data_IF_151608235076
#
_entry.id   IF_151608235076
#
_cell.length_a   1.000
_cell.length_b   1.000
_cell.length_c   1.000
_cell.angle_alpha   90.00
_cell.angle_beta   90.00
_cell.angle_gamma   90.00
#
_symmetry.space_group_name_H-M   'P 1'
#
loop_
_entity.id
_entity.type
_entity.pdbx_description
1 polymer ?
#
# COMPACT_ATOMS: atom_id res chain seq x y z
N UNK A 1 61.00 -47.08 44.57
CA UNK A 1 59.98 -47.09 45.54
C UNK A 1 59.66 -45.41 46.44
N UNK A 2 58.55 -44.98 45.63
CA UNK A 2 57.51 -45.17 45.21
C UNK A 2 56.54 -43.86 44.14
N UNK A 3 56.18 -44.38 43.02
CA UNK A 3 55.38 -43.71 42.10
C UNK A 3 53.87 -43.64 41.94
N UNK A 4 53.54 -43.79 43.66
CA UNK A 4 52.39 -44.32 44.17
C UNK A 4 51.25 -42.95 44.39
N UNK A 5 51.86 -42.01 44.41
CA UNK A 5 50.87 -41.20 46.34
C UNK A 5 50.72 -39.32 45.15
N UNK A 6 51.53 -39.37 44.06
CA UNK A 6 51.43 -37.92 43.25
C UNK A 6 50.01 -38.20 42.50
N UNK A 7 49.40 -38.91 41.81
CA UNK A 7 48.25 -39.29 41.28
C UNK A 7 46.64 -38.59 42.55
N UNK A 8 47.01 -39.30 43.75
CA UNK A 8 45.30 -38.86 44.04
C UNK A 8 45.61 -37.58 44.73
N UNK A 9 46.51 -36.83 45.32
CA UNK A 9 46.06 -35.51 45.49
C UNK A 9 46.45 -34.28 44.30
N UNK A 10 47.01 -34.52 43.06
CA UNK A 10 45.91 -33.60 42.31
C UNK A 10 44.99 -33.77 41.49
N UNK A 11 44.07 -35.29 41.75
CA UNK A 11 42.59 -35.29 41.44
C UNK A 11 41.59 -34.36 42.38
N UNK A 12 41.97 -34.51 43.86
CA UNK A 12 41.14 -33.67 44.59
C UNK A 12 41.29 -31.28 44.79
N UNK A 13 42.02 -31.41 44.36
CA UNK A 13 42.49 -29.77 44.13
C UNK A 13 42.07 -28.84 42.89
N UNK A 14 42.04 -29.73 41.71
CA UNK A 14 41.32 -29.34 40.30
C UNK A 14 39.69 -29.59 40.36
N UNK A 15 39.14 -30.21 41.10
CA UNK A 15 37.63 -30.05 40.87
C UNK A 15 37.36 -28.96 41.97
N UNK A 16 38.09 -28.16 42.70
CA UNK A 16 37.62 -26.93 43.50
C UNK A 16 38.15 -25.55 42.65
N UNK A 17 38.69 -25.71 41.88
CA UNK A 17 40.20 -24.51 41.04
C UNK A 17 39.12 -24.40 40.07
N UNK A 18 38.55 -25.50 39.71
CA UNK A 18 37.60 -25.16 38.02
C UNK A 18 36.54 -24.57 38.89
N UNK A 19 35.99 -25.08 39.71
CA UNK A 19 34.37 -24.72 40.00
C UNK A 19 34.72 -23.29 40.47
N UNK A 20 36.13 -22.48 40.80
CA UNK A 20 36.28 -21.38 42.00
C UNK A 20 36.29 -20.27 40.75
N UNK A 21 37.16 -20.41 39.06
CA UNK A 21 37.15 -20.40 37.92
C UNK A 21 35.79 -20.18 37.17
N UNK A 22 35.03 -21.27 37.43
CA UNK A 22 33.83 -21.30 36.57
C UNK A 22 32.83 -20.26 37.32
N UNK A 23 32.79 -19.78 38.33
CA UNK A 23 32.08 -18.86 39.49
C UNK A 23 32.84 -17.47 39.12
N UNK A 24 33.85 -17.74 38.80
CA UNK A 24 34.43 -15.97 38.35
C UNK A 24 34.14 -15.57 36.69
N UNK A 25 34.09 -16.46 36.00
CA UNK A 25 34.14 -16.76 34.60
C UNK A 25 32.08 -16.17 34.30
N UNK A 26 31.09 -16.72 35.50
CA UNK A 26 29.85 -16.18 35.28
C UNK A 26 29.22 -14.75 36.59
N UNK A 27 30.32 -14.65 37.02
CA UNK A 27 30.56 -13.28 37.50
C UNK A 27 31.21 -12.25 35.98
N UNK A 28 31.88 -12.50 35.31
CA UNK A 28 32.12 -11.58 34.16
C UNK A 28 31.33 -11.77 32.91
N UNK A 29 30.57 -13.00 32.73
CA UNK A 29 29.82 -13.19 31.49
C UNK A 29 28.47 -12.56 31.51
N UNK A 30 28.07 -12.39 32.63
CA UNK A 30 26.47 -11.75 32.64
C UNK A 30 26.48 -10.29 32.13
N UNK A 31 26.71 -10.02 31.35
CA UNK A 31 26.00 -8.55 30.58
C UNK A 31 24.74 -8.77 30.86
N UNK A 32 24.33 -7.96 31.54
CA UNK A 32 22.46 -7.90 32.43
C UNK A 32 22.20 -7.42 31.06
N UNK A 33 21.32 -7.34 30.55
CA UNK A 33 20.11 -6.52 29.86
C UNK A 33 19.27 -5.69 30.15
N UNK A 34 19.66 -4.35 30.22
CA UNK A 34 18.44 -3.28 30.83
C UNK A 34 17.24 -2.90 29.74
N UNK A 35 16.07 -2.94 30.93
CA UNK A 35 14.84 -2.29 30.13
C UNK A 35 14.65 -1.18 30.82
N UNK A 36 14.62 0.41 29.70
CA UNK A 36 14.11 1.51 29.86
C UNK A 36 12.34 1.84 29.65
N UNK A 37 12.21 2.40 30.68
CA UNK A 37 10.70 2.86 30.75
C UNK A 37 10.40 4.16 30.78
N UNK A 38 10.23 4.88 30.09
CA UNK A 38 10.14 6.57 30.18
C UNK A 38 8.60 6.68 30.63
N UNK A 39 8.32 7.36 31.75
CA UNK A 39 7.35 7.94 31.98
C UNK A 39 7.27 9.61 31.85
N UNK A 40 6.42 10.35 31.61
CA UNK A 40 6.10 11.42 31.13
C UNK A 40 5.20 11.79 32.83
N UNK A 41 6.47 12.62 33.64
CA UNK A 41 5.71 13.50 34.80
C UNK A 41 4.82 14.27 34.51
N UNK A 42 5.30 15.51 33.89
CA UNK A 42 5.13 16.93 33.89
C UNK A 42 5.32 16.94 32.18
N UNK A 43 4.47 17.82 31.65
CA UNK A 43 4.47 18.58 30.14
C UNK A 43 4.13 19.71 30.45
N UNK A 44 5.06 20.66 29.85
CA UNK A 44 5.09 22.23 29.96
C UNK A 44 4.88 22.76 28.79
N UNK A 45 4.27 23.35 27.86
CA UNK A 45 4.58 24.25 26.70
C UNK A 45 5.76 25.18 26.75
N UNK A 46 6.41 24.99 25.99
CA UNK A 46 7.62 26.44 26.42
C UNK A 46 7.33 27.07 24.69
N UNK A 47 7.36 28.31 24.97
CA UNK A 47 7.56 29.16 23.61
C UNK A 47 6.43 29.51 22.76
N UNK A 48 5.91 30.14 21.85
CA UNK A 48 5.35 29.99 20.92
C UNK A 48 5.03 28.68 20.39
N UNK A 49 4.35 28.41 19.29
CA UNK A 49 4.12 27.48 18.45
C UNK A 49 4.68 27.17 17.02
N UNK A 50 5.58 26.96 16.45
CA UNK A 50 6.44 27.36 15.35
C UNK A 50 4.90 26.98 14.13
N UNK A 51 4.66 27.84 13.53
CA UNK A 51 3.81 27.10 12.36
C UNK A 51 4.64 26.17 11.31
N UNK A 52 3.47 25.23 11.04
CA UNK A 52 4.98 23.91 10.35
C UNK A 52 4.00 24.59 9.09
N UNK A 53 2.75 24.34 8.38
CA UNK A 53 2.19 24.10 7.64
C UNK A 53 0.52 24.13 7.34
N UNK A 54 -0.10 24.26 6.70
CA UNK A 54 -1.37 24.35 6.21
C UNK A 54 -1.95 22.55 5.04
N UNK A 55 -2.99 22.23 5.64
CA UNK A 55 -3.60 20.95 4.98
C UNK A 55 -4.86 21.32 4.80
N UNK A 56 -5.24 20.43 4.16
CA UNK A 56 -6.67 20.27 3.58
C UNK A 56 -7.49 19.18 4.16
N UNK A 57 -8.37 19.66 5.09
CA UNK A 57 -9.43 18.59 5.64
C UNK A 57 -9.47 17.68 4.47
N UNK A 58 -9.45 16.34 5.09
CA UNK A 58 -9.89 15.37 3.88
C UNK A 58 -11.22 14.89 3.72
N UNK A 59 -12.31 15.48 4.72
CA UNK A 59 -14.01 15.20 4.51
C UNK A 59 -14.27 16.25 4.35
N UNK A 60 -14.72 16.99 2.92
CA UNK A 60 -15.70 18.17 3.11
C UNK A 60 -17.01 18.15 4.01
N UNK A 61 -17.78 19.03 4.04
CA UNK A 61 -19.26 19.70 5.24
C UNK A 61 -19.61 19.72 3.33
N UNK A 62 -20.88 19.01 3.87
CA UNK A 62 -22.06 19.28 2.55
C UNK A 62 -23.21 19.95 3.55
N UNK A 63 -23.82 21.76 2.95
CA UNK A 63 -24.43 22.13 2.80
C UNK A 63 -25.92 22.06 2.09
N UNK A 64 -26.17 23.40 2.32
CA UNK A 64 -27.65 23.46 1.27
C UNK A 64 -27.05 23.76 -0.41
N UNK A 65 -26.15 24.11 -0.23
CA UNK A 65 -25.92 24.66 -1.52
C UNK A 65 -24.55 24.91 -2.07
N UNK A 66 -23.31 24.11 -1.14
CA UNK A 66 -22.18 24.55 -0.94
C UNK A 66 -21.66 23.24 -0.53
N UNK A 67 -20.20 22.84 -1.52
CA UNK A 67 -19.14 22.23 -0.26
C UNK A 67 -18.39 23.00 0.37
N UNK A 68 -18.57 22.31 1.68
CA UNK A 68 -17.35 23.07 2.57
C UNK A 68 -15.98 22.48 2.59
N UNK A 69 -14.93 22.68 2.47
CA UNK A 69 -13.56 22.07 3.03
C UNK A 69 -12.68 23.02 3.74
N UNK A 70 -12.77 22.35 5.24
CA UNK A 70 -11.92 23.02 6.24
C UNK A 70 -10.50 22.90 6.28
N UNK A 71 -9.28 23.51 6.80
CA UNK A 71 -8.31 23.65 6.83
C UNK A 71 -7.73 23.44 8.16
N UNK A 72 -7.22 22.06 8.48
CA UNK A 72 -5.66 22.36 9.81
C UNK A 72 -4.79 23.02 9.28
N UNK A 73 -4.27 24.38 10.35
CA UNK A 73 -3.13 24.46 10.30
C UNK A 73 -2.40 23.55 11.34
N UNK A 74 -1.17 23.19 11.14
CA UNK A 74 -0.50 22.43 11.99
C UNK A 74 0.86 23.06 12.60
N UNK A 75 0.99 23.32 13.93
CA UNK A 75 2.30 23.98 14.84
C UNK A 75 3.18 22.74 15.03
N UNK A 76 4.40 22.95 14.96
CA UNK A 76 5.41 22.24 16.70
C UNK A 76 5.22 22.95 17.72
N UNK A 77 4.45 22.55 18.82
CA UNK A 77 4.64 22.90 19.84
C UNK A 77 5.52 22.53 20.73
N UNK A 78 7.25 22.90 20.72
CA UNK A 78 7.79 22.60 21.90
C UNK A 78 7.34 22.71 23.43
N UNK A 79 7.97 21.40 24.16
CA UNK A 79 7.31 21.10 25.33
C UNK A 79 8.76 21.27 26.15
N UNK A 80 8.57 21.31 27.06
CA UNK A 80 9.62 20.82 28.48
C UNK A 80 8.93 19.76 29.30
N UNK A 81 9.37 18.19 29.18
CA UNK A 81 8.86 17.17 29.79
C UNK A 81 9.69 16.69 30.73
N UNK A 82 9.62 16.62 31.81
CA UNK A 82 9.83 16.24 33.32
C UNK A 82 10.03 14.67 32.51
N UNK A 83 10.48 13.93 32.25
CA UNK A 83 10.67 12.49 32.29
C UNK A 83 11.46 11.59 33.21
N UNK A 84 10.52 10.88 33.65
CA UNK A 84 11.50 9.24 35.00
C UNK A 84 11.62 8.46 34.15
N UNK A 85 12.59 8.07 33.84
CA UNK A 85 13.45 6.86 33.09
C UNK A 85 13.60 5.83 34.25
N UNK A 86 12.96 4.77 33.92
CA UNK A 86 13.11 3.72 34.76
C UNK A 86 13.86 2.62 34.44
N UNK A 87 15.04 2.10 34.73
CA UNK A 87 15.78 1.25 34.61
C UNK A 87 15.73 0.16 35.07
N UNK A 88 14.99 -1.39 34.53
CA UNK A 88 15.32 -2.32 35.30
C UNK A 88 15.68 -3.26 34.29
N UNK A 89 16.28 -4.41 34.98
CA UNK A 89 16.41 -5.68 34.35
C UNK A 89 15.72 -6.37 33.42
N UNK A 90 15.92 -6.83 32.36
CA UNK A 90 15.20 -7.81 30.83
C UNK A 90 14.68 -8.90 31.55
N UNK A 91 13.75 -9.27 31.54
CA UNK A 91 13.34 -10.94 31.96
C UNK A 91 12.52 -11.70 30.72
N UNK A 92 12.61 -12.48 30.67
CA UNK A 92 11.57 -13.12 29.40
C UNK A 92 10.41 -13.55 30.06
N UNK A 93 9.24 -14.19 29.40
CA UNK A 93 8.10 -14.54 30.31
C UNK A 93 7.93 -15.54 31.35
N UNK A 94 9.03 -16.43 31.64
CA UNK A 94 9.24 -16.98 32.78
C UNK A 94 10.17 -16.08 34.04
N UNK A 95 10.42 -15.52 33.82
CA UNK A 95 11.61 -14.83 34.52
C UNK A 95 12.80 -14.42 35.10
N UNK A 96 13.28 -15.24 34.09
CA UNK A 96 14.83 -15.30 33.93
C UNK A 96 15.03 -14.21 33.46
N UNK A 97 16.43 -13.78 34.10
CA UNK A 97 17.04 -12.47 33.36
C UNK A 97 17.98 -12.43 31.97
N UNK A 98 18.01 -11.88 31.29
CA UNK A 98 18.09 -12.08 29.80
C UNK A 98 19.49 -11.53 29.80
N UNK A 99 20.53 -11.65 29.28
CA UNK A 99 21.78 -11.72 28.67
C UNK A 99 21.68 -10.81 27.57
N UNK A 100 22.86 -10.25 27.58
CA UNK A 100 23.16 -9.23 26.63
C UNK A 100 22.42 -9.47 24.89
N UNK A 101 22.29 -8.54 24.28
CA UNK A 101 22.08 -8.14 22.67
C UNK A 101 22.67 -8.59 21.38
N UNK A 102 23.25 -10.24 21.49
CA UNK A 102 23.87 -10.27 20.50
C UNK A 102 22.98 -11.23 20.02
N UNK A 103 21.75 -11.69 20.34
CA UNK A 103 21.27 -12.43 19.68
C UNK A 103 19.77 -12.33 20.37
N UNK A 104 18.95 -11.42 19.33
CA UNK A 104 17.64 -11.27 19.66
C UNK A 104 16.34 -12.49 19.39
N UNK A 105 17.27 -13.42 19.51
CA UNK A 105 16.32 -15.10 19.25
C UNK A 105 15.73 -15.39 20.47
N UNK A 106 16.95 -15.06 21.66
CA UNK A 106 16.25 -16.27 22.78
C UNK A 106 15.61 -15.34 24.02
N UNK A 107 15.67 -14.43 24.01
CA UNK A 107 14.36 -13.55 25.13
C UNK A 107 13.22 -13.39 24.26
N UNK A 108 12.49 -14.28 24.33
CA UNK A 108 10.73 -14.42 24.03
C UNK A 108 10.26 -13.05 24.60
N UNK A 109 10.27 -11.81 24.34
CA UNK A 109 9.48 -10.86 24.51
C UNK A 109 8.01 -10.97 25.13
N UNK A 110 7.66 -11.21 26.33
CA UNK A 110 6.06 -11.59 27.22
C UNK A 110 6.62 -10.37 28.58
N UNK A 111 5.62 -9.99 28.80
CA UNK A 111 5.29 -8.75 30.03
C UNK A 111 5.14 -10.15 31.04
N UNK A 112 6.40 -10.32 32.18
CA UNK A 112 6.10 -11.14 32.87
C UNK A 112 5.58 -10.64 34.10
N UNK A 113 5.45 -9.58 34.04
CA UNK A 113 4.94 -8.61 34.83
C UNK A 113 3.54 -8.28 34.85
N UNK A 114 2.57 -8.35 33.97
CA UNK A 114 1.34 -8.84 33.63
C UNK A 114 1.25 -9.86 33.75
N UNK A 115 2.20 -11.59 33.39
CA UNK A 115 1.64 -12.82 33.90
C UNK A 115 1.43 -12.98 35.73
N UNK A 116 2.82 -12.17 36.22
CA UNK A 116 2.83 -12.14 38.06
C UNK A 116 1.51 -11.39 38.62
N UNK A 117 1.05 -10.28 37.84
CA UNK A 117 0.19 -9.82 38.19
C UNK A 117 -1.11 -10.83 38.02
N UNK A 118 -1.20 -11.19 36.81
CA UNK A 118 -2.55 -12.02 37.06
C UNK A 118 -2.57 -13.14 37.15
N UNK A 119 -1.31 -13.58 37.85
CA UNK A 119 -1.87 -15.31 38.85
C UNK A 119 -1.46 -15.18 40.04
N UNK A 120 -1.30 -13.74 40.74
CA UNK A 120 -1.65 -13.38 41.92
C UNK A 120 -3.12 -12.72 42.26
N UNK A 121 -3.26 -12.24 41.10
CA UNK A 121 -5.02 -11.50 41.32
C UNK A 121 -5.87 -13.30 41.64
N UNK A 122 -5.42 -13.97 40.80
CA UNK A 122 -6.20 -15.77 40.34
C UNK A 122 -5.89 -16.16 41.68
N UNK A 123 -5.25 -16.51 42.59
CA UNK A 123 -4.86 -17.27 43.65
C UNK A 123 -4.95 -16.73 45.15
N UNK A 124 -5.11 -15.55 44.98
CA UNK A 124 -5.71 -14.62 46.26
C UNK A 124 -7.06 -14.06 46.07
N UNK A 125 -8.21 -13.94 46.01
CA UNK A 125 -9.12 -13.47 45.73
C UNK A 125 -9.81 -12.69 46.82
N UNK A 126 -8.85 -11.56 46.92
CA UNK A 126 -9.19 -10.36 48.28
C UNK A 126 -8.59 -8.86 47.76
N UNK A 127 -9.09 -8.27 47.42
CA UNK A 127 -9.37 -7.11 46.59
C UNK A 127 -8.66 -5.75 47.34
N UNK A 128 -7.73 -6.08 48.43
CA UNK A 128 -7.36 -5.08 49.81
C UNK A 128 -5.79 -4.93 50.10
N UNK A 129 -4.92 -5.99 49.60
CA UNK A 129 -3.51 -6.18 49.69
C UNK A 129 -3.04 -5.67 48.12
N UNK A 130 -3.92 -6.03 47.10
CA UNK A 130 -3.56 -6.21 45.68
C UNK A 130 -2.97 -4.41 45.40
N UNK A 131 -3.11 -3.47 45.64
CA UNK A 131 -2.66 -2.22 45.19
C UNK A 131 -1.11 -2.06 45.77
N UNK A 132 -1.50 -2.69 46.87
CA UNK A 132 0.24 -2.10 47.75
C UNK A 132 1.29 -3.26 47.46
N UNK A 133 0.91 -4.62 46.62
CA UNK A 133 1.75 -5.66 46.32
C UNK A 133 2.27 -5.09 44.95
N UNK A 134 1.22 -4.38 43.91
CA UNK A 134 1.41 -4.35 42.50
C UNK A 134 2.49 -2.91 42.92
N UNK A 135 2.69 -2.31 43.48
CA UNK A 135 3.48 -1.17 43.68
C UNK A 135 4.89 -1.05 44.10
N UNK A 136 4.73 -2.42 44.95
CA UNK A 136 6.35 -3.01 45.66
C UNK A 136 7.00 -4.57 44.48
N UNK A 137 6.27 -4.51 43.54
CA UNK A 137 6.97 -5.51 42.90
C UNK A 137 7.78 -5.11 41.71
N UNK A 138 7.29 -4.00 41.38
CA UNK A 138 8.03 -2.89 40.45
C UNK A 138 9.52 -2.37 40.97
N UNK A 139 9.47 -2.32 42.31
CA UNK A 139 10.36 -1.34 43.36
C UNK A 139 11.62 -2.48 43.36
N UNK A 140 11.41 -3.61 43.48
CA UNK A 140 12.64 -4.41 43.68
C UNK A 140 13.32 -4.77 42.74
N UNK A 141 12.85 -4.40 41.57
CA UNK A 141 13.67 -5.04 40.03
C UNK A 141 13.84 -3.86 39.51
N UNK A 142 13.82 -2.21 40.11
CA UNK A 142 14.44 -1.10 39.38
C UNK A 142 16.02 -1.01 39.69
N UNK A 143 16.93 -0.63 38.71
CA UNK A 143 17.84 -0.75 39.24
C UNK A 143 18.60 0.47 38.39
N UNK A 144 17.61 1.68 38.55
CA UNK A 144 17.78 2.95 38.32
C UNK A 144 16.39 3.85 38.39
N UNK A 145 16.56 4.71 38.99
CA UNK A 145 15.69 5.81 38.41
C UNK A 145 16.52 7.35 37.97
N UNK A 146 15.70 7.91 36.87
CA UNK A 146 16.60 9.30 36.30
C UNK A 146 15.29 10.09 36.14
N UNK A 147 15.46 11.14 36.99
CA UNK A 147 14.74 12.44 36.10
C UNK A 147 15.39 13.47 35.35
N UNK A 148 15.07 13.14 33.66
CA UNK A 148 15.30 13.69 32.84
C UNK A 148 14.64 14.93 32.74
N UNK A 149 15.18 16.39 32.31
CA UNK A 149 14.25 17.36 31.63
C UNK A 149 14.68 17.57 30.40
N UNK A 150 13.46 17.11 29.50
CA UNK A 150 13.95 17.21 27.58
C UNK A 150 12.74 17.64 26.83
N UNK A 151 13.38 18.94 26.40
CA UNK A 151 12.94 19.34 25.17
C UNK A 151 12.37 18.35 23.60
N UNK A 152 11.00 18.22 23.75
CA UNK A 152 10.52 17.16 23.12
C UNK A 152 9.56 18.39 21.85
N UNK A 153 9.51 18.54 20.53
CA UNK A 153 8.78 19.05 19.92
C UNK A 153 7.64 18.37 19.01
N UNK A 154 6.27 18.34 19.17
CA UNK A 154 5.43 17.86 18.46
C UNK A 154 4.42 18.42 17.78
N UNK A 155 3.86 17.78 17.00
CA UNK A 155 3.33 18.26 15.38
C UNK A 155 1.44 18.52 15.98
N UNK A 156 0.98 19.49 16.36
CA UNK A 156 -0.48 19.49 16.79
C UNK A 156 -1.11 20.38 15.91
N UNK A 157 -2.26 19.70 15.62
CA UNK A 157 -3.54 20.91 14.90
C UNK A 157 -3.89 21.83 16.03
N UNK A 158 -3.33 23.13 15.15
CA UNK A 158 -4.11 24.82 15.86
C UNK A 158 -5.10 24.43 15.53
N UNK A 159 -5.93 24.65 16.83
CA UNK A 159 -7.68 25.02 16.94
C UNK A 159 -7.77 26.50 18.12
N UNK A 160 -8.44 27.81 17.58
CA UNK A 160 -8.93 27.44 16.15
C UNK A 160 -7.94 27.71 14.92
N UNK A 161 -8.23 27.63 14.38
CA UNK A 161 -6.87 27.66 12.96
C UNK A 161 -6.88 29.17 12.58
N UNK A 162 -5.46 29.51 12.62
CA UNK A 162 -5.20 31.14 12.12
C UNK A 162 -4.75 31.21 11.21
N UNK A 163 -5.75 32.04 9.73
CA UNK A 163 -4.65 31.99 8.74
C UNK A 163 -4.90 33.60 8.23
N UNK A 164 -3.48 33.72 8.70
CA UNK A 164 -2.90 35.35 8.83
C UNK A 164 -2.98 35.57 7.35
N UNK A 165 -2.68 34.76 5.96
CA UNK A 165 -2.32 35.39 5.09
C UNK A 165 -3.34 35.95 4.23
N UNK A 166 -3.30 37.46 3.84
CA UNK A 166 -4.23 38.05 3.52
C UNK A 166 -4.28 37.00 1.63
N UNK A 167 -3.40 36.45 1.20
CA UNK A 167 -3.75 36.24 0.30
C UNK A 167 -3.78 34.31 0.12
N UNK A 168 -4.93 33.62 0.25
CA UNK A 168 -5.12 32.33 0.89
C UNK A 168 -6.62 31.76 -0.14
N UNK A 169 -6.46 31.22 -1.17
CA UNK A 169 -7.18 30.49 -1.57
C UNK A 169 -7.21 29.21 -1.84
N UNK A 170 -8.76 28.71 -1.70
CA UNK A 170 -8.71 27.36 -2.36
C UNK A 170 -8.92 27.16 -4.05
N UNK A 171 -8.04 26.62 -4.42
CA UNK A 171 -8.50 26.70 -5.98
C UNK A 171 -8.92 25.43 -6.68
N UNK A 172 -9.72 25.40 -7.56
CA UNK A 172 -10.92 24.21 -7.66
C UNK A 172 -11.17 24.10 -9.17
N UNK A 173 -10.83 22.43 -9.81
CA UNK A 173 -11.16 22.40 -11.01
C UNK A 173 -11.67 20.94 -11.32
N UNK A 174 -12.96 20.96 -12.09
CA UNK A 174 -13.49 19.81 -12.36
C UNK A 174 -12.55 19.18 -13.71
N UNK A 175 -11.68 19.63 -14.42
CA UNK A 175 -10.76 19.25 -15.48
C UNK A 175 -10.01 18.82 -14.90
N UNK A 176 -8.86 17.69 -15.08
CA UNK A 176 -7.54 17.26 -14.99
C UNK A 176 -6.59 17.82 -15.52
N UNK A 177 -7.32 19.66 -15.93
CA UNK A 177 -6.02 20.69 -16.18
C UNK A 177 -6.34 21.87 -15.24
N UNK A 178 -5.48 22.96 -14.71
CA UNK A 178 -5.18 23.89 -14.12
C UNK A 178 -5.57 25.79 -14.80
N UNK A 179 -5.95 24.72 -15.75
CA UNK A 179 -5.64 26.28 -17.12
C UNK A 179 -7.44 26.72 -16.79
N UNK A 180 -8.20 26.14 -16.39
CA UNK A 180 -9.74 27.12 -15.74
C UNK A 180 -10.09 26.33 -14.59
N UNK A 181 -9.40 26.91 -13.75
CA UNK A 181 -9.50 27.06 -12.34
C UNK A 181 -10.00 28.12 -11.73
N UNK A 182 -11.15 27.61 -10.39
CA UNK A 182 -11.37 28.91 -10.02
C UNK A 182 -10.89 28.80 -8.78
N UNK A 183 -10.90 30.30 -8.14
CA UNK A 183 -10.38 30.48 -7.07
C UNK A 183 -11.63 31.04 -5.81
N UNK A 184 -11.32 30.55 -4.85
CA UNK A 184 -12.56 31.24 -3.52
C UNK A 184 -11.15 31.60 -2.83
N UNK A 185 -11.81 32.71 -2.08
CA UNK A 185 -10.96 33.24 -0.70
C UNK A 185 -11.04 32.16 0.36
N UNK A 186 -10.40 32.15 1.33
CA UNK A 186 -10.57 31.65 2.29
C UNK A 186 -11.02 32.58 3.38
N UNK A 187 -11.98 32.23 4.18
CA UNK A 187 -12.65 32.51 5.25
C UNK A 187 -12.65 31.92 6.30
N UNK A 188 -12.20 32.53 7.77
CA UNK A 188 -11.89 31.65 8.41
C UNK A 188 -11.82 30.04 8.44
N UNK A 189 -10.55 29.83 7.76
CA UNK A 189 -9.85 28.64 7.30
C UNK A 189 -11.26 27.74 7.19
N UNK A 190 -11.90 28.22 6.04
CA UNK A 190 -12.94 27.52 5.78
C UNK A 190 -13.07 28.06 3.67
N UNK A 191 -13.42 26.84 2.53
CA UNK A 191 -13.41 27.68 1.50
C UNK A 191 -15.05 26.94 1.16
N UNK A 192 -15.27 27.72 0.41
CA UNK A 192 -16.84 27.07 0.22
C UNK A 192 -16.82 26.97 -1.45
N UNK A 193 -17.28 25.98 -2.20
CA UNK A 193 -17.31 25.89 -3.26
C UNK A 193 -18.68 25.59 -3.70
N UNK A 194 -19.49 27.12 -4.40
CA UNK A 194 -20.62 26.76 -4.52
C UNK A 194 -21.03 25.35 -5.84
N UNK A 195 -22.21 24.84 -5.53
CA UNK A 195 -23.25 23.95 -6.55
C UNK A 195 -23.54 25.14 -7.53
N UNK A 196 -22.79 24.69 -8.70
CA UNK A 196 -22.66 25.32 -9.94
C UNK A 196 -23.46 24.65 -11.02
N UNK A 197 -23.45 24.83 -12.13
CA UNK A 197 -23.52 23.85 -13.62
C UNK A 197 -22.76 23.04 -13.60
N UNK A 198 -21.46 23.40 -13.10
CA UNK A 198 -20.28 22.13 -13.23
C UNK A 198 -20.16 20.51 -13.16
N UNK A 199 -21.08 20.85 -11.42
CA UNK A 199 -21.11 19.99 -11.11
C UNK A 199 -22.44 18.80 -11.71
N UNK A 200 -23.15 19.09 -12.39
CA UNK A 200 -24.38 18.07 -13.12
C UNK A 200 -23.29 17.51 -14.40
N UNK A 201 -22.28 18.25 -14.39
CA UNK A 201 -21.74 17.13 -16.07
C UNK A 201 -20.41 16.73 -15.65
N UNK A 202 -20.05 16.57 -14.52
CA UNK A 202 -19.22 15.77 -14.23
C UNK A 202 -19.38 14.92 -12.83
N UNK A 203 -18.21 14.08 -11.99
CA UNK A 203 -18.27 13.25 -11.30
C UNK A 203 -17.59 13.01 -10.38
N UNK A 204 -16.27 13.97 -10.31
CA UNK A 204 -14.82 14.54 -9.55
C UNK A 204 -14.60 16.18 -9.70
N UNK A 205 -14.27 16.42 -8.59
CA UNK A 205 -13.78 17.96 -8.59
C UNK A 205 -11.94 18.05 -7.83
N UNK A 206 -10.86 18.53 -8.63
CA UNK A 206 -9.71 18.72 -7.75
C UNK A 206 -9.97 19.64 -7.58
N UNK A 207 -9.01 19.76 -6.14
CA UNK A 207 -8.78 21.20 -5.22
C UNK A 207 -7.32 21.45 -4.63
N UNK A 208 -7.06 22.56 -4.51
CA UNK A 208 -5.75 22.85 -3.79
C UNK A 208 -5.83 23.87 -2.92
N UNK A 209 -4.69 23.80 -1.83
CA UNK A 209 -4.59 24.96 -1.22
C UNK A 209 -3.45 25.73 -2.00
N UNK A 210 -3.80 27.08 -2.04
CA UNK A 210 -2.79 28.40 -2.45
C UNK A 210 -2.56 29.43 -0.92
N UNK A 211 -1.17 29.49 -0.66
CA UNK A 211 -1.21 30.07 -0.17
C UNK A 211 -0.13 31.13 -0.55
N UNK A 212 0.10 32.47 -0.32
CA UNK A 212 1.09 33.48 -1.19
C UNK A 212 1.56 32.89 -2.42
N UNK A 213 0.70 32.76 -3.42
CA UNK A 213 1.35 31.54 -4.46
C UNK A 213 1.55 30.92 -4.68
N UNK A 214 1.81 29.97 -3.50
CA UNK A 214 2.47 28.67 -2.92
C UNK A 214 1.67 27.52 -3.49
N UNK A 215 1.79 26.22 -3.89
CA UNK A 215 0.31 25.10 -3.69
C UNK A 215 1.29 24.43 -2.10
N UNK A 216 0.08 24.37 -1.47
CA UNK A 216 0.28 23.90 -0.04
C UNK A 216 -0.27 22.45 0.00
N UNK A 217 -1.22 22.30 -0.56
CA UNK A 217 -1.94 20.98 -0.61
C UNK A 217 -2.79 20.71 -1.82
N UNK A 218 -2.88 19.54 -1.98
CA UNK A 218 -3.90 19.34 -3.28
C UNK A 218 -4.68 18.04 -3.19
N UNK A 219 -5.33 17.45 -3.63
CA UNK A 219 -6.30 16.47 -3.62
C UNK A 219 -7.72 16.64 -4.80
N UNK A 220 -8.37 15.21 -4.61
CA UNK A 220 -9.63 15.05 -5.22
C UNK A 220 -10.65 14.79 -4.69
N UNK A 221 -11.86 14.74 -4.93
CA UNK A 221 -13.40 14.49 -4.40
C UNK A 221 -13.85 14.08 -5.69
N UNK A 222 -14.23 13.02 -5.15
CA UNK A 222 -14.90 11.72 -5.78
C UNK A 222 -16.25 11.68 -5.35
N UNK A 223 -17.56 13.06 -5.80
CA UNK A 223 -18.73 13.35 -5.41
C UNK A 223 -19.99 12.18 -5.96
N UNK A 224 -19.82 10.97 -6.53
CA UNK A 224 -20.98 9.99 -7.04
C UNK A 224 -20.96 8.84 -5.74
N UNK A 225 -22.10 8.24 -5.84
CA UNK A 225 -22.60 7.81 -5.02
C UNK A 225 -21.56 6.67 -3.83
N UNK A 226 -20.48 5.48 -5.25
CA UNK A 226 -19.82 5.32 -4.56
C UNK A 226 -18.17 5.92 -3.89
N UNK A 227 -17.83 7.27 -4.20
CA UNK A 227 -16.84 8.14 -4.18
C UNK A 227 -16.67 8.84 -2.56
N UNK A 228 -16.30 9.31 -2.41
CA UNK A 228 -15.22 10.26 -1.40
C UNK A 228 -16.86 9.98 0.04
N UNK A 229 -16.09 10.22 0.97
CA UNK A 229 -17.11 10.53 2.30
C UNK A 229 -17.37 11.57 2.13
N UNK A 230 -18.60 11.88 3.17
CA UNK A 230 -18.60 13.66 3.18
C UNK A 230 -18.98 13.90 5.01
N UNK A 231 -19.38 14.67 5.55
CA UNK A 231 -19.55 15.06 6.42
C UNK A 231 -21.27 16.00 6.34
N UNK A 232 -21.76 15.74 6.96
CA UNK A 232 -23.25 16.47 7.52
C UNK A 232 -24.27 16.00 6.65
N UNK A 233 -25.65 16.06 6.60
CA UNK A 233 -26.68 15.70 6.13
C UNK A 233 -26.71 16.53 4.63
N UNK A 234 -26.81 14.94 3.75
CA UNK A 234 -26.99 15.42 2.37
C UNK A 234 -28.34 16.15 2.28
N UNK A 235 -27.99 17.61 1.17
CA UNK A 235 -29.10 18.60 1.02
C UNK A 235 -29.71 17.84 -0.42
N UNK A 236 -30.54 18.08 -0.82
CA UNK A 236 -31.57 17.89 -1.63
C UNK A 236 -31.17 17.79 -2.87
N UNK A 237 -30.11 19.30 -3.14
CA UNK A 237 -29.56 19.80 -4.09
C UNK A 237 -28.30 18.91 -4.08
N UNK A 238 -27.17 18.46 -3.12
CA UNK A 238 -26.78 17.79 -3.18
C UNK A 238 -26.61 16.18 -3.33
N UNK A 239 -27.65 15.47 -2.85
CA UNK A 239 -28.00 14.19 -3.55
C UNK A 239 -28.06 14.06 -5.32
N UNK A 240 -29.19 15.18 -5.75
CA UNK A 240 -29.42 15.51 -7.07
C UNK A 240 -28.11 15.41 -7.88
N UNK A 241 -27.22 15.79 -7.31
CA UNK A 241 -25.65 16.20 -7.95
C UNK A 241 -25.02 14.83 -7.90
N UNK A 242 -25.11 14.24 -6.69
CA UNK A 242 -24.71 12.47 -6.75
C UNK A 242 -25.36 11.92 -7.54
N UNK A 243 -26.43 11.64 -7.83
CA UNK A 243 -27.05 11.06 -8.77
C UNK A 243 -26.97 11.22 -10.25
N UNK A 244 -26.50 12.65 -10.60
CA UNK A 244 -26.43 13.11 -11.90
C UNK A 244 -25.13 12.66 -12.20
N UNK A 245 -23.84 12.79 -11.19
CA UNK A 245 -22.23 12.16 -11.26
C UNK A 245 -22.21 10.68 -11.65
N UNK A 246 -23.59 9.76 -11.09
CA UNK A 246 -23.43 8.52 -11.12
C UNK A 246 -23.64 8.42 -12.62
N UNK A 247 -25.01 9.02 -13.29
CA UNK A 247 -25.51 8.66 -14.67
C UNK A 247 -24.18 9.37 -15.72
N UNK A 248 -23.60 10.35 -15.18
CA UNK A 248 -22.17 11.12 -16.08
C UNK A 248 -20.98 9.90 -16.37
N UNK A 249 -20.91 9.38 -14.68
CA UNK A 249 -19.96 8.25 -14.64
C UNK A 249 -20.19 6.61 -15.91
N UNK A 250 -21.59 6.33 -15.53
CA UNK A 250 -22.03 5.64 -15.96
C UNK A 250 -21.51 5.60 -17.72
N UNK A 251 -22.12 6.57 -18.14
CA UNK A 251 -22.35 7.27 -19.39
C UNK A 251 -20.71 7.29 -20.43
N UNK A 252 -19.97 7.10 -19.29
CA UNK A 252 -18.51 7.47 -19.78
C UNK A 252 -18.02 5.99 -20.00
N UNK A 253 -18.61 5.27 -19.12
CA UNK A 253 -17.96 3.59 -18.76
C UNK A 253 -18.71 3.15 -20.06
N UNK A 254 -19.64 3.36 -20.12
CA UNK A 254 -20.45 2.58 -21.61
C UNK A 254 -19.96 3.68 -22.93
N UNK A 255 -19.30 4.50 -22.90
CA UNK A 255 -18.46 5.12 -24.46
C UNK A 255 -17.21 4.64 -24.43
N UNK A 256 -16.53 4.68 -23.19
CA UNK A 256 -15.05 3.90 -23.01
C UNK A 256 -15.36 1.83 -23.67
N UNK A 257 -16.30 1.39 -23.68
CA UNK A 257 -16.73 0.22 -23.78
C UNK A 257 -16.95 0.13 -25.19
N UNK A 258 -17.98 0.67 -25.55
CA UNK A 258 -18.02 1.10 -27.11
C UNK A 258 -16.84 0.91 -28.06
N UNK A 259 -15.96 1.95 -27.85
CA UNK A 259 -14.89 2.64 -28.27
C UNK A 259 -13.60 1.57 -28.28
N UNK A 260 -13.54 0.84 -27.50
CA UNK A 260 -12.97 -0.77 -26.94
C UNK A 260 -13.36 -1.76 -27.72
N UNK A 261 -14.71 -1.96 -27.58
CA UNK A 261 -15.55 -2.97 -28.82
C UNK A 261 -15.12 -3.00 -29.90
N UNK A 262 -15.31 -1.25 -30.88
CA UNK A 262 -15.07 -0.81 -31.95
C UNK A 262 -13.56 -1.09 -32.35
N UNK A 263 -12.61 -0.83 -31.40
CA UNK A 263 -11.08 -1.20 -31.93
C UNK A 263 -11.23 -2.61 -31.99
N UNK A 264 -11.51 -3.20 -30.91
CA UNK A 264 -11.32 -4.48 -30.89
C UNK A 264 -12.13 -5.41 -32.01
N UNK A 265 -13.16 -5.07 -32.69
CA UNK A 265 -13.62 -5.20 -33.82
C UNK A 265 -12.66 -5.49 -34.95
N UNK A 266 -12.60 -3.87 -35.46
CA UNK A 266 -11.40 -3.77 -36.58
C UNK A 266 -9.97 -4.59 -36.54
N UNK A 267 -9.22 -4.65 -35.36
CA UNK A 267 -8.23 -5.30 -34.95
C UNK A 267 -8.65 -6.80 -35.61
N UNK A 268 -9.73 -7.11 -35.10
CA UNK A 268 -10.47 -8.83 -35.52
C UNK A 268 -10.45 -8.76 -37.20
N UNK A 269 -10.86 -8.05 -37.77
CA UNK A 269 -11.19 -7.53 -39.35
C UNK A 269 -9.72 -7.63 -40.13
N UNK A 270 -8.84 -7.05 -39.26
CA UNK A 270 -7.47 -6.96 -39.94
C UNK A 270 -6.72 -8.19 -39.79
N UNK A 271 -7.08 -8.68 -38.46
CA UNK A 271 -6.35 -10.30 -38.23
C UNK A 271 -7.12 -10.97 -39.06
N UNK A 272 -8.24 -11.10 -39.39
CA UNK A 272 -8.88 -12.08 -40.59
C UNK A 272 -8.38 -11.71 -42.13
N UNK A 273 -8.39 -10.76 -42.25
CA UNK A 273 -7.29 -10.13 -43.57
C UNK A 273 -6.01 -10.46 -44.07
N UNK A 274 -5.61 -10.53 -42.02
CA UNK A 274 -4.07 -10.72 -42.53
C UNK A 274 -4.19 -12.20 -42.20
N UNK A 275 -4.75 -13.13 -41.76
CA UNK A 275 -5.09 -14.59 -42.45
C UNK A 275 -5.14 -14.99 -43.41
N UNK A 276 -6.08 -14.18 -44.00
CA UNK A 276 -6.77 -14.73 -45.21
C UNK A 276 -5.51 -14.77 -46.66
N UNK A 277 -4.65 -13.55 -46.31
CA UNK A 277 -3.87 -13.59 -47.43
C UNK A 277 -2.36 -14.76 -46.86
N UNK A 278 -2.75 -15.17 -45.90
CA UNK A 278 -1.65 -15.99 -45.53
C UNK A 278 -2.04 -17.74 -45.51
N UNK A 279 -3.33 -18.02 -45.90
CA UNK A 279 -4.20 -19.01 -46.54
C UNK A 279 -3.62 -20.07 -47.13
N UNK A 280 -3.23 -19.41 -47.86
CA UNK A 280 -2.46 -20.30 -49.40
C UNK A 280 -0.61 -20.80 -48.54
N UNK A 281 -0.34 -20.13 -47.48
CA UNK A 281 0.80 -20.51 -47.24
C UNK A 281 0.85 -21.88 -46.08
N UNK A 282 -0.48 -21.51 -45.45
CA UNK A 282 -0.68 -22.55 -43.74
C UNK A 282 -0.33 -23.97 -44.23
N UNK A 283 0.52 -24.47 -43.61
CA UNK A 283 0.72 -26.12 -43.37
C UNK A 283 -0.28 -26.15 -42.74
N UNK A 284 -1.29 -27.74 -43.34
CA UNK A 284 -1.95 -28.86 -43.00
C UNK A 284 -1.48 -29.72 -41.60
N UNK A 285 -0.40 -29.94 -41.73
CA UNK A 285 0.58 -30.62 -40.87
C UNK A 285 1.15 -29.52 -39.15
N UNK A 286 1.08 -28.20 -39.66
CA UNK A 286 1.02 -27.30 -38.35
C UNK A 286 0.09 -27.55 -37.33
N UNK A 287 0.61 -28.24 -36.14
CA UNK A 287 -0.57 -29.03 -35.04
C UNK A 287 -0.86 -27.52 -34.45
N UNK A 288 -2.70 -27.71 -34.27
CA UNK A 288 -3.25 -26.86 -33.65
C UNK A 288 -2.81 -26.21 -32.13
N UNK A 289 -2.29 -24.89 -31.48
CA UNK A 289 -1.92 -24.96 -30.40
C UNK A 289 -0.52 -24.71 -29.67
N UNK A 290 0.64 -24.71 -31.24
CA UNK A 290 1.55 -24.04 -31.15
C UNK A 290 1.65 -22.87 -32.41
N UNK A 291 1.43 -21.45 -31.23
CA UNK A 291 1.13 -20.15 -32.40
C UNK A 291 2.31 -19.93 -32.87
N UNK A 292 3.64 -19.82 -32.10
CA UNK A 292 4.42 -19.98 -32.87
C UNK A 292 5.45 -20.73 -33.71
N UNK A 293 5.39 -21.86 -33.67
CA UNK A 293 6.11 -23.02 -34.90
C UNK A 293 4.93 -22.44 -36.05
N UNK A 294 3.14 -22.50 -35.82
CA UNK A 294 2.95 -22.52 -37.52
C UNK A 294 3.01 -20.89 -37.87
N UNK A 295 3.05 -19.76 -36.96
CA UNK A 295 3.24 -19.08 -37.52
C UNK A 295 4.97 -18.80 -38.33
N UNK A 296 5.85 -19.14 -37.60
CA UNK A 296 7.13 -19.23 -38.36
C UNK A 296 7.34 -19.94 -39.44
N UNK A 297 6.53 -20.76 -39.57
CA UNK A 297 6.68 -21.97 -40.70
C UNK A 297 5.48 -21.46 -41.70
N UNK A 298 4.58 -20.64 -41.68
CA UNK A 298 3.52 -20.04 -42.40
C UNK A 298 4.62 -18.71 -42.95
N UNK A 299 4.68 -17.86 -42.30
CA UNK A 299 5.36 -16.62 -42.44
C UNK A 299 6.82 -16.62 -43.31
N UNK A 300 7.79 -18.22 -43.30
CA UNK A 300 8.99 -18.62 -43.94
C UNK A 300 8.44 -18.52 -45.23
N UNK A 301 7.39 -19.44 -45.44
CA UNK A 301 6.29 -20.14 -46.86
C UNK A 301 6.06 -19.00 -47.79
N UNK A 302 5.50 -17.73 -46.97
CA UNK A 302 4.65 -16.48 -47.57
C UNK A 302 6.69 -15.50 -48.31
N UNK A 303 6.69 -15.60 -47.18
CA UNK A 303 8.09 -14.68 -47.56
C UNK A 303 9.20 -14.88 -48.20
N UNK A 304 9.29 -16.45 -48.27
CA UNK A 304 10.03 -16.84 -49.36
C UNK A 304 8.98 -17.12 -50.87
N UNK A 305 8.00 -17.31 -50.84
CA UNK A 305 7.26 -17.09 -52.11
C UNK A 305 6.69 -15.96 -52.71
N UNK A 306 7.10 -14.71 -51.64
CA UNK A 306 6.23 -13.62 -52.33
C UNK A 306 7.24 -12.55 -52.47
N UNK A 307 8.40 -12.70 -51.48
CA UNK A 307 9.56 -11.15 -52.07
C UNK A 307 10.86 -11.96 -52.26
N UNK A 308 11.48 -11.25 -53.36
CA UNK A 308 13.29 -11.83 -53.95
C UNK A 308 13.94 -11.72 -52.33
N UNK A 309 14.74 -13.06 -52.42
CA UNK A 309 15.64 -12.86 -51.37
C UNK A 309 16.82 -11.02 -50.98
N UNK A 310 16.76 -10.49 -51.63
CA UNK A 310 17.18 -8.81 -51.40
C UNK A 310 16.10 -8.17 -50.81
N UNK A 311 14.72 -8.58 -50.77
CA UNK A 311 13.97 -7.55 -50.28
C UNK A 311 12.85 -8.48 -48.94
N UNK A 312 13.47 -9.55 -48.56
CA UNK A 312 13.00 -10.20 -47.54
C UNK A 312 13.55 -9.87 -46.03
N UNK A 313 14.81 -9.10 -45.86
CA UNK A 313 15.07 -8.94 -44.87
C UNK A 313 13.97 -7.72 -44.19
N UNK A 314 13.91 -8.02 -43.00
CA UNK A 314 13.04 -7.40 -41.89
C UNK A 314 11.12 -8.09 -41.95
N UNK A 315 11.07 -8.75 -43.36
CA UNK A 315 9.48 -9.39 -43.65
C UNK A 315 8.95 -10.78 -42.64
N UNK A 316 10.46 -11.40 -42.75
CA UNK A 316 9.91 -12.55 -41.92
C UNK A 316 9.72 -12.38 -40.31
N UNK A 317 10.42 -11.81 -39.23
CA UNK A 317 9.90 -11.10 -38.35
C UNK A 317 8.85 -10.48 -38.18
N UNK A 318 8.37 -9.41 -38.72
CA UNK A 318 7.45 -8.42 -39.21
C UNK A 318 6.28 -9.13 -39.63
N UNK A 319 6.34 -10.42 -40.73
CA UNK A 319 5.10 -11.54 -40.54
C UNK A 319 5.14 -12.07 -39.14
N UNK A 320 6.10 -12.37 -38.55
CA UNK A 320 6.13 -13.73 -37.37
C UNK A 320 5.23 -13.34 -36.08
N UNK A 321 5.77 -11.85 -36.05
CA UNK A 321 4.97 -10.82 -34.92
C UNK A 321 3.74 -10.96 -34.85
N UNK A 322 3.16 -10.48 -36.27
CA UNK A 322 1.66 -9.87 -36.52
C UNK A 322 0.83 -11.21 -36.30
N UNK A 323 1.55 -12.08 -37.04
CA UNK A 323 0.97 -13.61 -36.92
C UNK A 323 0.85 -14.24 -35.54
N UNK A 324 1.44 -13.54 -34.72
CA UNK A 324 1.51 -14.26 -32.78
C UNK A 324 0.55 -13.48 -32.73
N UNK A 325 0.40 -12.13 -32.73
CA UNK A 325 -0.41 -10.65 -32.05
C UNK A 325 -1.85 -11.53 -33.07
N UNK A 326 -1.97 -11.36 -33.84
CA UNK A 326 -3.42 -11.97 -34.56
C UNK A 326 -4.09 -13.49 -33.78
N UNK A 327 -3.08 -14.41 -34.02
CA UNK A 327 -3.57 -15.41 -33.06
C UNK A 327 -4.02 -15.09 -31.98
N UNK A 328 -3.47 -14.99 -31.07
CA UNK A 328 -3.95 -14.62 -29.60
C UNK A 328 -5.34 -13.28 -30.02
N UNK A 329 -5.47 -12.10 -30.56
CA UNK A 329 -6.31 -11.58 -30.99
C UNK A 329 -7.88 -12.45 -30.93
N UNK A 330 -7.33 -13.31 -32.06
CA UNK A 330 -8.56 -14.36 -32.35
C UNK A 330 -9.27 -15.79 -31.53
N UNK A 331 -8.17 -15.05 -30.31
CA UNK A 331 -8.43 -16.14 -29.38
C UNK A 331 -8.52 -18.02 -29.49
N UNK A 332 -7.94 -18.34 -30.87
CA UNK A 332 -7.27 -19.43 -31.19
C UNK A 332 -6.39 -20.51 -30.28
N UNK A 333 -5.96 -19.45 -29.15
CA UNK A 333 -5.15 -20.13 -28.15
C UNK A 333 -6.11 -20.71 -27.04
N UNK A 334 -7.34 -20.33 -26.96
CA UNK A 334 -8.20 -20.60 -25.82
C UNK A 334 -9.15 -21.05 -26.00
N UNK A 335 -9.67 -21.81 -27.52
CA UNK A 335 -9.63 -22.74 -28.40
C UNK A 335 -9.81 -24.07 -28.11
N UNK A 336 -8.58 -24.43 -27.69
CA UNK A 336 -7.30 -25.84 -27.69
C UNK A 336 -6.83 -26.09 -26.30
N UNK A 337 -7.34 -25.67 -25.24
CA UNK A 337 -7.53 -26.02 -24.14
C UNK A 337 -6.80 -27.31 -23.52
N UNK A 338 -6.57 -27.76 -22.47
CA UNK A 338 -5.74 -29.22 -22.40
C UNK A 338 -6.83 -30.64 -22.74
N UNK A 339 -8.09 -30.27 -23.12
CA UNK A 339 -8.94 -31.01 -23.72
C UNK A 339 -8.89 -31.38 -25.21
N UNK A 340 -8.50 -30.93 -26.25
CA UNK A 340 -8.89 -30.87 -27.51
C UNK A 340 -9.73 -30.26 -28.38
N UNK A 341 -9.57 -29.92 -29.55
CA UNK A 341 -10.95 -28.97 -30.32
C UNK A 341 -12.30 -29.15 -29.44
N UNK A 342 -12.87 -28.03 -28.79
CA UNK A 342 -13.96 -27.56 -28.75
C UNK A 342 -14.90 -27.59 -30.58
N UNK A 343 -16.06 -28.07 -30.17
CA UNK A 343 -16.82 -28.24 -31.57
C UNK A 343 -16.35 -27.09 -32.42
N UNK A 344 -16.37 -27.26 -33.83
CA UNK A 344 -16.28 -26.49 -34.73
C UNK A 344 -17.65 -24.97 -34.67
N UNK A 345 -18.48 -25.45 -34.25
CA UNK A 345 -19.77 -24.33 -33.77
C UNK A 345 -19.91 -24.08 -32.34
N UNK A 346 -18.81 -24.27 -31.51
CA UNK A 346 -18.68 -23.67 -30.64
C UNK A 346 -17.18 -22.53 -30.52
N UNK A 347 -16.27 -23.03 -31.62
CA UNK A 347 -15.60 -22.03 -32.02
C UNK A 347 -15.91 -20.48 -32.38
N UNK A 348 -17.04 -20.70 -33.32
CA UNK A 348 -17.55 -19.56 -34.34
C UNK A 348 -18.24 -19.04 -32.52
N UNK A 349 -18.75 -18.94 -32.07
CA UNK A 349 -19.79 -18.57 -30.98
C UNK A 349 -18.46 -17.90 -30.01
N UNK A 350 -16.79 -17.86 -29.87
CA UNK A 350 -16.25 -17.66 -28.61
C UNK A 350 -15.59 -16.21 -28.98
N UNK A 351 -15.71 -15.60 -30.31
CA UNK A 351 -15.18 -14.52 -30.77
C UNK A 351 -15.62 -14.19 -32.24
N UNK A 352 -16.38 -14.57 -32.95
CA UNK A 352 -16.89 -13.79 -34.04
C UNK A 352 -15.74 -13.45 -35.54
N UNK A 353 -14.97 -14.31 -35.51
CA UNK A 353 -13.81 -14.70 -36.48
C UNK A 353 -13.83 -15.53 -37.25
N UNK A 354 -13.12 -15.72 -38.40
CA UNK A 354 -12.56 -16.66 -39.09
C UNK A 354 -12.23 -17.65 -38.42
N UNK A 355 -12.33 -19.18 -38.61
CA UNK A 355 -11.91 -20.31 -38.21
C UNK A 355 -10.76 -20.73 -38.86
N UNK A 356 -9.52 -21.67 -38.35
CA UNK A 356 -8.50 -21.80 -38.54
C UNK A 356 -8.65 -22.51 -39.55
N UNK A 357 -9.73 -23.65 -39.93
CA UNK A 357 -10.23 -24.71 -40.33
C UNK A 357 -10.44 -24.49 -41.82
N UNK A 358 -11.11 -23.40 -41.55
CA UNK A 358 -11.35 -22.46 -43.05
C UNK A 358 -10.82 -22.23 -43.86
N UNK A 359 -9.70 -21.81 -43.51
CA UNK A 359 -8.57 -20.94 -44.12
C UNK A 359 -7.33 -22.62 -44.43
N UNK A 360 -7.59 -23.47 -43.78
CA UNK A 360 -6.91 -24.44 -44.53
C UNK A 360 -7.52 -25.44 -45.10
N UNK A 361 -8.41 -25.52 -45.67
CA UNK A 361 -9.59 -26.13 -46.32
C UNK A 361 -9.45 -25.87 -47.64
N UNK A 362 -8.71 -26.32 -48.76
CA UNK A 362 -8.29 -25.88 -50.38
C UNK A 362 -9.61 -25.12 -50.57
N UNK A 363 -9.96 -24.38 -51.16
CA UNK A 363 -11.34 -23.85 -51.86
C UNK A 363 -10.69 -24.27 -53.22
N UNK A 364 -11.99 -25.59 -53.72
CA UNK A 364 -12.20 -25.64 -54.80
C UNK A 364 -12.68 -25.17 -55.44
N UNK A 365 -11.86 -23.89 -56.49
CA UNK A 365 -12.15 -23.84 -57.57
C UNK A 365 -12.10 -24.28 -58.67
#
# INVERSE_FOLDING_TARGET
MEILNSFEYIHFNCKKGSVFLALLCFLFQSCLSFKEEQLILSKQQVGEPLFSNYKLYSVPTVTENALVFEIEGNSYYKYIVNAKTITSLKRDEKGNICSDSRSELDCENGDYFLHLGFFSVLTMGTILPVLLVFDWIPALFKTGEKESVEEVSELKAIKPCQLKAEKAFLEYSFDDSWNRSKKIPLKNCSGKIPFNQEFNSNYQINYRLVIDGSIQDSNRFDYHSEGDAIEGIESIAFQKIRRNADRVLAREAQIRKTIRDQQRSEEIKQCENFFDKLGRYLNIKAEPGSSRATCTVTCNKYVSTEFQPAKSWGKLPECTNRCEQCWSTLGWESSWGAGGPRSSKEIKEINGGLNYYDLTTPQSY
#
